data_IF_908999012765
#
_entry.id   IF_908999012765
#
_cell.length_a   1.000
_cell.length_b   1.000
_cell.length_c   1.000
_cell.angle_alpha   90.00
_cell.angle_beta   90.00
_cell.angle_gamma   90.00
#
_symmetry.space_group_name_H-M   'P 1'
#
loop_
_entity.id
_entity.type
_entity.pdbx_description
1 polymer ?
#
# COMPACT_ATOMS: atom_id res chain seq x y z
N UNK A 1 -14.94 -2.07 17.03
CA UNK A 1 -14.64 -2.97 15.68
C UNK A 1 -14.98 -1.84 14.97
N UNK A 2 -13.20 -1.60 14.14
CA UNK A 2 -13.25 -0.28 13.50
C UNK A 2 -12.84 -1.06 12.30
N UNK A 3 -13.25 -0.39 11.08
CA UNK A 3 -12.14 -0.58 9.54
C UNK A 3 -11.31 0.43 9.38
N UNK A 4 -10.12 -0.34 9.04
CA UNK A 4 -8.94 0.16 8.65
C UNK A 4 -8.39 0.53 7.95
N UNK A 5 -7.70 1.00 6.93
CA UNK A 5 -7.32 1.44 5.82
C UNK A 5 -5.51 1.46 6.20
N UNK A 6 -4.63 0.78 5.80
CA UNK A 6 -2.75 1.20 6.59
C UNK A 6 -2.38 1.12 4.99
N UNK A 7 -1.71 2.44 4.03
CA UNK A 7 -0.86 2.19 3.09
C UNK A 7 0.54 1.98 3.17
N UNK A 8 1.44 1.61 3.13
CA UNK A 8 2.69 1.48 3.12
C UNK A 8 3.67 1.73 1.88
N UNK A 9 4.42 3.09 1.99
CA UNK A 9 5.34 3.02 0.64
C UNK A 9 6.42 2.67 0.50
N UNK A 10 6.82 2.58 -0.75
CA UNK A 10 8.35 1.83 -1.10
C UNK A 10 9.30 1.83 0.12
N UNK A 11 9.59 3.45 0.40
CA UNK A 11 10.89 4.13 1.05
C UNK A 11 10.45 3.16 2.42
N UNK A 12 9.10 3.00 2.84
CA UNK A 12 9.71 2.27 4.47
C UNK A 12 9.59 0.50 4.25
N UNK A 13 9.24 -0.18 3.26
CA UNK A 13 9.73 -1.24 3.14
C UNK A 13 10.73 -1.42 2.45
N UNK A 14 11.55 -0.84 1.99
CA UNK A 14 12.67 -0.91 0.87
C UNK A 14 13.79 -0.27 1.98
N UNK A 15 15.15 -0.91 1.19
CA UNK A 15 16.68 -0.22 1.93
C UNK A 15 16.91 0.82 0.83
N UNK A 16 17.76 2.17 0.97
CA UNK A 16 18.52 2.41 0.17
C UNK A 16 19.22 1.75 -1.05
N UNK A 17 19.22 0.63 -1.05
CA UNK A 17 19.56 -0.27 -2.30
C UNK A 17 18.35 -0.81 -3.59
N UNK A 18 17.30 -1.09 -2.89
CA UNK A 18 15.94 -1.11 -3.17
C UNK A 18 15.66 -2.36 -3.25
N UNK A 19 16.09 -3.31 -2.38
CA UNK A 19 16.07 -4.76 -1.66
C UNK A 19 14.62 -4.27 -0.58
N UNK A 20 13.96 -5.68 -0.32
CA UNK A 20 13.10 -5.61 0.44
C UNK A 20 13.48 -5.58 1.94
N UNK A 21 13.45 -4.58 3.27
CA UNK A 21 13.58 -4.38 4.08
C UNK A 21 12.92 -5.67 5.02
N UNK A 22 13.18 -6.49 5.30
CA UNK A 22 12.78 -8.13 5.66
C UNK A 22 12.37 -7.26 7.81
N UNK A 23 13.04 -6.63 8.56
CA UNK A 23 12.51 -6.07 9.57
C UNK A 23 11.66 -5.33 9.55
N UNK A 24 11.13 -4.02 8.51
CA UNK A 24 10.37 -2.99 8.34
C UNK A 24 8.82 -4.30 8.16
N UNK A 25 9.08 -5.00 7.36
CA UNK A 25 8.11 -5.41 7.02
C UNK A 25 7.71 -6.38 7.87
N UNK A 26 8.71 -7.37 9.17
CA UNK A 26 8.02 -7.95 10.25
C UNK A 26 7.09 -7.03 11.02
N UNK A 27 8.06 -5.74 11.52
CA UNK A 27 7.24 -5.03 12.25
C UNK A 27 5.80 -4.67 12.13
N UNK A 28 5.69 -4.26 10.35
CA UNK A 28 4.45 -4.03 9.53
C UNK A 28 3.40 -5.31 10.04
N UNK A 29 3.72 -6.06 10.03
CA UNK A 29 2.98 -7.42 9.80
C UNK A 29 2.38 -7.88 10.86
N UNK A 30 3.10 -7.92 12.10
CA UNK A 30 3.19 -7.47 13.68
C UNK A 30 2.18 -6.98 13.89
N UNK A 31 1.94 -5.59 13.95
CA UNK A 31 0.67 -4.17 14.17
C UNK A 31 0.22 -4.64 13.61
N UNK A 32 -0.64 -5.37 12.28
CA UNK A 32 -1.28 -5.31 11.53
C UNK A 32 -2.48 -6.44 11.95
N UNK A 33 -1.46 -7.50 12.34
CA UNK A 33 -2.25 -8.78 12.71
C UNK A 33 -2.86 -8.66 14.52
N UNK A 34 -2.05 -7.96 14.80
CA UNK A 34 -2.70 -7.24 16.44
C UNK A 34 -4.05 -6.56 16.31
N UNK A 35 -3.88 -6.03 15.51
CA UNK A 35 -5.52 -4.82 15.01
C UNK A 35 -6.39 -5.72 14.29
N UNK A 36 -6.17 -6.80 14.38
CA UNK A 36 -6.87 -8.17 13.60
C UNK A 36 -7.19 -8.80 14.50
N UNK A 37 -5.98 -9.12 15.37
CA UNK A 37 -6.76 -10.31 17.09
C UNK A 37 -7.57 -9.35 18.25
N UNK A 38 -7.27 -7.77 17.93
CA UNK A 38 -8.35 -6.92 18.73
C UNK A 38 -9.92 -6.76 17.94
N UNK A 39 -10.12 -7.54 16.84
CA UNK A 39 -11.27 -7.78 16.05
C UNK A 39 -12.08 -6.92 15.00
N UNK A 40 -10.61 -5.43 14.70
CA UNK A 40 -10.45 -4.94 14.58
C UNK A 40 -9.97 -4.93 12.10
N UNK A 41 -11.23 -4.54 11.39
CA UNK A 41 -11.42 -5.19 10.03
C UNK A 41 -10.35 -4.03 9.01
N UNK A 42 -9.01 -5.00 8.64
CA UNK A 42 -7.77 -4.32 8.19
C UNK A 42 -7.92 -4.71 6.86
N UNK A 43 -7.53 -3.62 5.88
CA UNK A 43 -7.15 -3.60 4.40
C UNK A 43 -5.52 -2.93 4.55
N UNK A 44 -4.75 -3.58 3.66
CA UNK A 44 -3.34 -3.01 3.99
C UNK A 44 -3.20 -2.44 2.25
N UNK A 45 -2.61 -1.38 2.09
CA UNK A 45 -2.62 -0.97 0.69
C UNK A 45 -0.83 -0.95 0.59
N UNK A 46 -0.38 -1.66 -0.04
CA UNK A 46 1.52 -2.10 -0.34
C UNK A 46 1.66 -1.56 -1.43
N UNK A 47 3.40 -0.84 -1.49
CA UNK A 47 4.53 -0.52 -2.44
C UNK A 47 4.85 -1.77 -2.49
N UNK A 48 6.41 -1.64 -3.34
CA UNK A 48 7.67 -2.89 -3.18
C UNK A 48 7.77 -3.74 -3.94
N UNK A 49 6.71 -3.57 -5.32
CA UNK A 49 6.66 -4.88 -5.81
C UNK A 49 7.74 -4.35 -6.77
N UNK A 50 8.01 -3.59 -7.72
CA UNK A 50 8.90 -3.18 -8.85
C UNK A 50 10.78 -3.29 -7.59
N UNK A 51 10.64 -2.84 -6.61
CA UNK A 51 12.18 -2.84 -6.20
C UNK A 51 12.28 -4.48 -5.47
N UNK A 52 11.08 -4.91 -5.31
CA UNK A 52 11.24 -6.50 -5.01
C UNK A 52 11.83 -7.13 -6.28
N UNK A 53 11.67 -7.10 -7.40
CA UNK A 53 11.81 -7.25 -8.88
C UNK A 53 13.01 -7.38 -8.93
N UNK A 54 13.59 -6.13 -8.82
CA UNK A 54 15.13 -5.47 -9.00
C UNK A 54 15.52 -6.30 -8.07
N UNK A 55 15.72 -6.78 -7.09
CA UNK A 55 16.22 -7.62 -6.28
C UNK A 55 16.35 -9.04 -6.56
N UNK A 56 15.21 -9.45 -7.48
CA UNK A 56 15.48 -11.02 -8.09
C UNK A 56 15.93 -11.21 -9.21
N UNK A 57 15.98 -9.76 -10.45
CA UNK A 57 16.55 -10.00 -11.57
C UNK A 57 17.87 -9.28 -11.56
N UNK A 58 18.46 -9.47 -10.15
CA UNK A 58 19.86 -8.79 -9.91
C UNK A 58 20.15 -7.50 -10.52
N UNK A 59 19.19 -6.53 -10.87
CA UNK A 59 19.69 -5.39 -11.50
C UNK A 59 20.71 -4.36 -10.38
N UNK A 60 21.33 -3.75 -11.27
CA UNK A 60 21.88 -3.35 -10.09
C UNK A 60 21.81 -1.23 -9.60
N UNK A 61 20.48 -1.12 -10.11
CA UNK A 61 19.58 -0.18 -9.56
C UNK A 61 18.00 -0.05 -10.77
N UNK A 62 17.31 0.42 -9.53
CA UNK A 62 15.63 0.97 -10.11
C UNK A 62 15.68 1.33 -11.61
N UNK A 63 14.67 0.48 -12.41
CA UNK A 63 14.65 0.84 -14.01
C UNK A 63 13.57 2.00 -14.25
N UNK A 64 14.63 2.79 -15.63
CA UNK A 64 13.94 3.74 -15.74
C UNK A 64 13.13 3.47 -17.03
N UNK A 65 12.86 2.38 -17.49
CA UNK A 65 12.13 1.56 -19.60
C UNK A 65 11.11 1.54 -18.78
N UNK A 66 9.74 1.44 -18.84
CA UNK A 66 8.58 1.23 -18.77
C UNK A 66 8.44 -0.75 -18.83
N UNK A 67 8.88 -0.96 -19.67
CA UNK A 67 8.78 -2.79 -19.87
C UNK A 67 9.50 -3.43 -18.83
N UNK A 68 10.69 -2.83 -18.58
CA UNK A 68 11.08 -3.50 -17.38
C UNK A 68 10.99 -3.10 -15.71
N UNK A 69 10.32 -2.06 -15.91
CA UNK A 69 9.73 -1.87 -14.46
C UNK A 69 8.06 -2.07 -14.42
N UNK A 70 7.63 -2.79 -15.41
CA UNK A 70 6.34 -3.71 -15.78
C UNK A 70 7.13 -5.24 -15.15
N UNK A 71 8.23 -5.83 -15.72
CA UNK A 71 8.84 -7.00 -15.96
C UNK A 71 8.96 -7.25 -14.26
N UNK A 72 9.56 -6.16 -13.61
CA UNK A 72 10.32 -5.80 -12.17
C UNK A 72 8.96 -6.31 -11.24
N UNK A 73 7.85 -5.73 -11.69
CA UNK A 73 6.50 -5.68 -11.01
C UNK A 73 5.78 -6.87 -11.16
N UNK A 74 5.60 -7.54 -12.06
CA UNK A 74 5.30 -9.12 -12.19
C UNK A 74 6.52 -10.40 -11.40
N UNK A 75 7.00 -9.59 -11.75
CA UNK A 75 8.32 -11.20 -10.52
C UNK A 75 8.47 -10.56 -9.60
N UNK A 76 8.56 -9.14 -8.77
CA UNK A 76 8.21 -8.78 -7.09
C UNK A 76 6.91 -8.92 -6.87
N UNK A 77 6.24 -8.89 -7.26
CA UNK A 77 4.64 -8.73 -7.24
C UNK A 77 4.94 -10.63 -6.12
N UNK A 78 5.13 -11.17 -7.01
CA UNK A 78 4.97 -12.66 -6.29
C UNK A 78 5.82 -12.53 -4.66
N UNK A 79 7.26 -11.90 -5.04
CA UNK A 79 7.77 -12.44 -3.89
C UNK A 79 7.53 -11.73 -2.82
N UNK A 80 6.90 -10.30 -2.79
CA UNK A 80 6.21 -9.79 -1.77
C UNK A 80 4.76 -10.06 -1.37
N UNK A 81 3.82 -10.98 -1.86
CA UNK A 81 2.98 -11.50 -1.54
C UNK A 81 3.52 -13.19 -0.75
N UNK A 82 4.44 -13.59 -1.38
CA UNK A 82 4.96 -14.90 -0.82
C UNK A 82 5.81 -14.16 0.68
N UNK A 83 5.94 -13.30 0.77
CA UNK A 83 6.74 -12.16 2.31
C UNK A 83 5.70 -12.18 3.10
N UNK A 84 4.42 -11.47 2.49
CA UNK A 84 3.58 -11.85 3.36
C UNK A 84 2.46 -12.51 3.89
N UNK A 85 2.75 -13.41 2.91
CA UNK A 85 2.14 -14.80 3.57
C UNK A 85 2.42 -15.57 4.40
N UNK A 86 3.94 -15.68 4.64
CA UNK A 86 4.89 -16.37 4.89
C UNK A 86 4.71 -16.09 6.87
N UNK A 87 4.80 -14.19 6.50
CA UNK A 87 4.66 -13.42 7.94
C UNK A 87 3.23 -13.32 8.56
N UNK A 88 2.69 -13.67 7.34
CA UNK A 88 0.60 -13.51 8.23
C UNK A 88 0.42 -14.93 8.98
N UNK A 89 1.29 -16.02 8.35
CA UNK A 89 0.62 -17.42 8.69
C UNK A 89 0.89 -17.99 9.98
N UNK A 90 2.35 -17.11 10.50
CA UNK A 90 2.54 -17.06 11.86
C UNK A 90 2.14 -16.47 12.88
N UNK A 91 0.74 -15.83 12.40
CA UNK A 91 -0.12 -14.97 13.57
C UNK A 91 -1.71 -15.82 13.21
N UNK A 92 -1.71 -16.53 12.33
CA UNK A 92 -3.19 -17.21 11.71
C UNK A 92 -3.55 -16.07 11.25
N UNK A 93 -3.05 -15.51 9.92
CA UNK A 93 -3.87 -14.80 9.46
C UNK A 93 -3.81 -15.53 8.30
N UNK A 94 -4.71 -15.27 6.86
CA UNK A 94 -4.30 -15.55 5.79
C UNK A 94 -4.30 -14.24 5.13
N UNK A 95 -3.64 -14.35 3.37
CA UNK A 95 -3.55 -12.95 3.03
C UNK A 95 -4.72 -13.21 1.71
N UNK A 96 -5.10 -12.36 1.46
CA UNK A 96 -5.88 -12.08 -0.08
C UNK A 96 -4.94 -10.79 -1.10
N UNK A 97 -4.95 -11.24 -2.35
CA UNK A 97 -4.27 -9.96 -3.40
C UNK A 97 -5.30 -9.72 -3.78
N UNK A 98 -5.47 -8.02 -4.24
CA UNK A 98 -5.76 -7.20 -5.25
C UNK A 98 -5.07 -6.56 -5.81
N UNK A 99 -4.95 -7.09 -7.14
CA UNK A 99 -3.91 -5.75 -7.88
C UNK A 99 -5.01 -5.10 -9.26
N UNK A 100 -5.25 -4.22 -8.52
CA UNK A 100 -6.17 -2.48 -9.53
C UNK A 100 -5.34 -2.17 -10.47
N UNK A 101 -6.14 -1.43 -11.09
CA UNK A 101 -5.88 0.04 -12.25
C UNK A 101 -6.89 0.97 -12.06
N UNK A 102 -6.55 1.88 -11.81
CA UNK A 102 -7.18 3.10 -12.37
C UNK A 102 -8.97 3.28 -13.20
N UNK A 103 -8.90 2.06 -14.23
CA UNK A 103 -9.81 1.80 -15.04
C UNK A 103 -11.14 0.73 -14.38
N UNK A 104 -10.09 -0.27 -13.21
CA UNK A 104 -10.89 -0.84 -12.64
C UNK A 104 -11.53 -0.14 -11.56
N UNK A 105 -11.14 0.80 -10.83
CA UNK A 105 -12.15 1.69 -9.80
C UNK A 105 -12.58 2.50 -10.16
N UNK A 106 -12.61 3.02 -11.58
CA UNK A 106 -13.71 3.67 -12.63
C UNK A 106 -14.75 2.60 -13.17
N UNK A 107 -14.80 1.86 -13.14
CA UNK A 107 -15.87 0.46 -14.32
C UNK A 107 -16.09 -0.17 -13.59
N UNK A 108 -15.17 -0.55 -12.45
CA UNK A 108 -15.62 -2.56 -11.22
C UNK A 108 -15.72 -1.59 -9.91
N UNK A 109 -15.93 -0.88 -9.92
CA UNK A 109 -15.66 -0.34 -8.20
C UNK A 109 -16.53 -1.16 -7.45
N UNK A 110 -18.26 -1.24 -7.56
CA UNK A 110 -18.99 -2.36 -7.13
C UNK A 110 -18.57 -4.08 -6.57
N UNK A 111 -17.73 -4.61 -7.87
CA UNK A 111 -17.16 -5.93 -7.84
C UNK A 111 -15.74 -5.62 -6.73
N UNK A 112 -15.23 -4.91 -6.80
CA UNK A 112 -13.57 -4.59 -5.66
C UNK A 112 -14.41 -4.20 -4.38
N UNK A 113 -15.41 -3.90 -4.26
CA UNK A 113 -16.12 -3.36 -2.89
C UNK A 113 -17.00 -4.72 -2.44
N UNK A 114 -17.32 -5.58 -3.19
CA UNK A 114 -18.42 -6.88 -2.92
C UNK A 114 -16.92 -7.83 -2.67
N UNK A 115 -15.94 -7.76 -3.60
CA UNK A 115 -14.78 -8.77 -2.83
C UNK A 115 -14.22 -8.44 -1.43
N UNK A 116 -13.66 -7.51 -1.12
CA UNK A 116 -13.31 -6.90 0.07
C UNK A 116 -14.14 -7.15 0.82
N UNK A 117 -15.60 -6.94 1.17
CA UNK A 117 -16.56 -7.11 1.66
C UNK A 117 -16.78 -8.79 2.12
N UNK A 118 -16.92 -9.35 1.55
CA UNK A 118 -16.29 -11.20 1.61
C UNK A 118 -15.52 -11.49 1.98
N UNK A 119 -14.49 -10.81 2.12
CA UNK A 119 -13.25 -11.24 2.54
C UNK A 119 -13.03 -10.69 4.28
N UNK A 120 -13.66 -9.51 4.27
CA UNK A 120 -14.13 -8.78 5.77
C UNK A 120 -14.69 -10.33 6.62
N UNK A 121 -16.03 -11.02 5.96
CA UNK A 121 -16.66 -12.01 6.61
C UNK A 121 -16.13 -13.02 7.32
N UNK A 122 -14.75 -13.17 6.36
CA UNK A 122 -13.81 -14.58 7.27
C UNK A 122 -13.36 -13.83 8.72
N UNK A 123 -12.69 -12.98 8.89
CA UNK A 123 -12.32 -12.06 9.91
C UNK A 123 -11.44 -12.46 10.43
N UNK A 124 -10.17 -13.39 9.25
CA UNK A 124 -9.12 -13.70 9.53
C UNK A 124 -8.05 -13.68 8.16
N UNK A 125 -8.58 -13.03 7.01
CA UNK A 125 -8.17 -12.50 6.12
C UNK A 125 -7.91 -11.22 5.63
N UNK A 126 -6.96 -11.09 5.62
CA UNK A 126 -5.84 -9.23 5.44
C UNK A 126 -6.60 -9.39 4.11
N UNK A 127 -6.86 -8.49 3.14
CA UNK A 127 -6.75 -8.45 1.78
C UNK A 127 -5.59 -6.91 1.58
N UNK A 128 -4.42 -7.38 1.04
CA UNK A 128 -3.57 -6.59 -0.23
C UNK A 128 -3.40 -6.16 -1.00
N UNK A 129 -3.43 -4.86 -1.48
CA UNK A 129 -3.80 -4.40 -2.38
C UNK A 129 -2.76 -3.43 -3.14
N UNK A 130 -2.53 -3.70 -4.23
CA UNK A 130 -1.64 -2.81 -5.02
C UNK A 130 -2.16 -2.42 -6.35
N UNK A 131 -1.47 -1.61 -6.73
CA UNK A 131 -1.92 -1.23 -8.45
C UNK A 131 -1.20 -2.53 -9.04
N UNK A 132 -1.72 -2.53 -10.16
CA UNK A 132 -1.43 -3.99 -11.52
C UNK A 132 -0.40 -2.97 -12.32
N UNK A 133 0.74 -2.90 -11.67
CA UNK A 133 1.87 -2.68 -12.34
C UNK A 133 2.36 -3.15 -13.49
N UNK A 134 1.93 -4.23 -13.65
CA UNK A 134 2.17 -4.99 -15.21
C UNK A 134 1.55 -4.65 -16.14
N UNK A 135 0.28 -3.78 -16.41
CA UNK A 135 -0.58 -3.27 -17.05
C UNK A 135 -0.65 -1.81 -17.23
N UNK A 136 -0.11 -1.18 -15.95
CA UNK A 136 -0.61 -0.09 -16.07
C UNK A 136 0.38 0.93 -16.64
N UNK A 137 -0.04 2.08 -17.35
CA UNK A 137 0.61 2.88 -18.17
C UNK A 137 1.02 3.98 -17.35
N UNK A 138 2.04 5.18 -17.11
CA UNK A 138 1.98 6.00 -16.83
C UNK A 138 1.33 7.03 -16.43
N UNK A 139 0.28 7.41 -17.67
CA UNK A 139 -0.43 8.33 -17.96
C UNK A 139 -1.57 7.76 -16.79
N UNK A 140 -1.81 7.12 -16.39
CA UNK A 140 -3.10 6.27 -16.01
C UNK A 140 -2.78 5.53 -14.56
N UNK A 141 -1.42 5.86 -14.01
CA UNK A 141 -1.17 5.21 -12.34
C UNK A 141 -1.66 6.40 -11.35
N UNK A 142 -2.34 5.50 -10.33
CA UNK A 142 -1.72 6.51 -8.98
C UNK A 142 -0.81 7.35 -8.67
N UNK A 143 0.37 7.12 -8.92
CA UNK A 143 1.12 7.35 -8.65
C UNK A 143 1.65 7.03 -7.49
N UNK A 144 1.93 7.16 -6.24
CA UNK A 144 2.69 6.28 -5.06
C UNK A 144 1.17 6.19 -4.47
N UNK A 145 0.94 4.85 -3.73
CA UNK A 145 -0.57 4.26 -3.68
C UNK A 145 -1.28 4.72 -2.49
N UNK A 146 -0.90 5.93 -2.50
CA UNK A 146 -1.80 7.12 -1.59
C UNK A 146 -3.28 7.64 -1.88
N UNK A 147 -3.39 7.64 -3.69
CA UNK A 147 -4.71 7.81 -4.37
C UNK A 147 -5.69 6.44 -4.05
N UNK A 148 -4.80 5.67 -4.36
CA UNK A 148 -5.09 4.04 -4.15
C UNK A 148 -5.95 3.79 -2.87
N UNK A 149 -5.33 4.02 -1.62
CA UNK A 149 -5.72 4.04 -0.21
C UNK A 149 -6.85 4.62 0.13
N UNK A 150 -6.96 6.38 -0.72
CA UNK A 150 -7.90 6.66 -0.37
C UNK A 150 -8.88 6.39 -0.95
N UNK A 151 -9.02 5.59 -1.92
CA UNK A 151 -10.01 4.99 -2.88
C UNK A 151 -10.70 3.87 -2.21
N UNK A 152 -9.89 2.86 -1.39
CA UNK A 152 -10.33 1.87 -0.88
C UNK A 152 -10.64 2.31 0.14
N UNK A 153 -10.06 3.07 1.58
CA UNK A 153 -10.84 3.88 2.88
C UNK A 153 -12.47 4.08 2.45
N UNK A 154 -12.68 5.06 1.19
CA UNK A 154 -14.00 5.42 1.13
C UNK A 154 -14.88 4.09 0.44
N UNK A 155 -14.42 3.28 -0.23
CA UNK A 155 -14.97 2.05 -0.79
C UNK A 155 -15.31 0.94 0.80
N UNK A 156 -14.19 0.98 2.18
CA UNK A 156 -14.94 0.04 2.78
C UNK A 156 -15.29 0.59 3.78
N UNK A 157 -15.64 2.27 3.95
CA UNK A 157 -16.38 2.93 4.77
C UNK A 157 -15.10 3.05 6.11
N UNK A 158 -13.85 3.22 5.50
CA UNK A 158 -12.78 3.35 6.81
C UNK A 158 -12.99 4.29 7.92
N UNK A 159 -13.13 3.61 9.09
CA UNK A 159 -13.12 4.70 10.24
C UNK A 159 -11.76 5.49 10.29
N UNK A 160 -10.73 4.68 9.55
CA UNK A 160 -9.34 5.61 9.95
C UNK A 160 -8.67 5.05 8.46
N UNK A 161 -7.79 5.86 8.15
CA UNK A 161 -6.74 5.88 6.82
C UNK A 161 -5.20 5.85 7.37
N UNK A 162 -4.25 5.50 7.55
CA UNK A 162 -2.98 5.42 8.19
C UNK A 162 -1.99 5.20 6.80
N UNK A 163 -1.34 6.17 6.40
CA UNK A 163 0.13 6.59 5.80
C UNK A 163 1.35 6.02 6.26
N UNK A 164 1.93 5.42 5.77
CA UNK A 164 3.53 5.13 6.37
C UNK A 164 4.28 5.54 5.56
N UNK A 165 5.04 6.25 5.58
CA UNK A 165 5.81 7.35 4.69
C UNK A 165 7.38 7.38 5.07
N UNK A 166 7.90 7.82 4.03
CA UNK A 166 9.28 8.39 4.75
C UNK A 166 9.48 9.86 4.97
N UNK A 167 8.45 10.56 5.01
CA UNK A 167 8.54 11.88 5.17
C UNK A 167 7.94 12.18 6.81
N UNK A 168 8.41 13.07 7.32
CA UNK A 168 7.77 13.16 8.76
C UNK A 168 5.58 14.02 9.13
N UNK A 169 5.46 14.55 7.78
CA UNK A 169 4.32 14.89 7.74
C UNK A 169 3.84 15.97 6.14
N UNK A 170 3.03 16.61 6.76
CA UNK A 170 2.50 17.70 5.44
C UNK A 170 3.35 18.93 5.80
N UNK A 171 4.38 19.44 4.98
CA UNK A 171 5.38 20.86 4.77
C UNK A 171 4.17 22.10 4.42
N UNK A 172 4.34 22.81 5.23
CA UNK A 172 3.66 24.33 4.50
C UNK A 172 4.63 24.82 3.11
N UNK A 173 4.02 25.72 2.04
CA UNK A 173 4.73 25.86 0.92
C UNK A 173 5.89 26.70 1.66
N UNK A 174 7.45 26.41 1.34
CA UNK A 174 8.56 27.21 1.33
C UNK A 174 9.16 27.15 2.61
N UNK A 175 7.85 26.10 3.55
CA UNK A 175 8.58 25.84 4.85
C UNK A 175 9.88 24.94 5.05
N UNK A 176 10.44 24.97 5.65
CA UNK A 176 11.90 24.37 6.57
C UNK A 176 11.27 22.63 6.48
N UNK A 177 12.13 21.90 6.49
CA UNK A 177 11.51 20.22 7.24
C UNK A 177 10.93 20.54 9.00
N UNK A 178 11.53 21.47 9.22
CA UNK A 178 11.00 21.51 11.04
C UNK A 178 9.90 22.01 11.35
N UNK A 179 9.02 22.46 10.25
CA UNK A 179 7.90 23.28 10.21
C UNK A 179 6.59 21.94 9.61
N UNK A 180 6.45 21.16 10.36
CA UNK A 180 5.38 20.17 9.94
C UNK A 180 4.09 20.57 10.41
N UNK A 181 3.08 20.40 9.68
CA UNK A 181 1.61 20.88 9.75
C UNK A 181 1.05 19.58 11.29
N UNK A 182 0.85 19.66 12.44
CA UNK A 182 0.69 18.60 13.38
C UNK A 182 -0.53 17.92 12.76
N UNK A 183 -1.81 19.00 12.35
CA UNK A 183 -2.82 18.24 12.03
C UNK A 183 -3.58 19.77 11.29
N UNK A 184 -4.67 18.65 10.22
CA UNK A 184 -5.29 19.73 9.52
C UNK A 184 -6.39 20.08 9.85
N UNK A 185 -7.30 20.84 10.05
CA UNK A 185 -8.67 20.99 10.63
C UNK A 185 -9.50 21.60 9.86
N UNK A 186 -9.28 22.16 8.84
CA UNK A 186 -10.03 23.03 7.14
C UNK A 186 -8.74 22.36 6.33
N UNK A 187 -9.42 21.47 5.52
CA UNK A 187 -8.87 20.73 3.99
C UNK A 187 -8.83 21.79 3.01
N UNK A 188 -9.23 22.88 2.97
CA UNK A 188 -9.69 24.00 2.06
C UNK A 188 -8.63 24.70 2.55
N UNK A 189 -8.14 24.96 3.74
CA UNK A 189 -6.65 26.09 3.94
C UNK A 189 -5.71 25.22 3.48
N UNK A 190 -5.78 23.87 3.32
CA UNK A 190 -3.88 23.22 2.94
C UNK A 190 -4.07 22.90 1.44
N UNK A 191 -5.26 22.48 0.70
CA UNK A 191 -5.83 22.75 -0.55
C UNK A 191 -4.95 24.02 -1.22
N UNK A 192 -4.64 24.95 -1.14
CA UNK A 192 -3.68 25.68 -1.73
C UNK A 192 -2.36 25.88 -1.22
N UNK A 193 -1.64 24.29 -1.12
CA UNK A 193 0.20 23.96 -0.78
C UNK A 193 -0.15 22.80 -1.80
N UNK A 194 -0.89 21.89 -2.04
CA UNK A 194 -0.97 21.23 -3.24
C UNK A 194 -0.81 21.39 -4.71
#
# INVERSE_FOLDING_TARGET
RMKIVVKVGTGVLTRENGTLDGSSIVHLVSALADLMQQGHQVVLVSSGAVGSGVSVLGLPSYPQELSLKQACAAVGQTRLMQTYENLFSHFNVDVAQLLLTAEDLKRRRPNVQATLMRLFEHGRIIPIVNENDTVSVEELKFGDNDILSVHMARMVGADALFILTSVDGLYPPGGSRDAIIPRVEDVDAVLAFA
#
